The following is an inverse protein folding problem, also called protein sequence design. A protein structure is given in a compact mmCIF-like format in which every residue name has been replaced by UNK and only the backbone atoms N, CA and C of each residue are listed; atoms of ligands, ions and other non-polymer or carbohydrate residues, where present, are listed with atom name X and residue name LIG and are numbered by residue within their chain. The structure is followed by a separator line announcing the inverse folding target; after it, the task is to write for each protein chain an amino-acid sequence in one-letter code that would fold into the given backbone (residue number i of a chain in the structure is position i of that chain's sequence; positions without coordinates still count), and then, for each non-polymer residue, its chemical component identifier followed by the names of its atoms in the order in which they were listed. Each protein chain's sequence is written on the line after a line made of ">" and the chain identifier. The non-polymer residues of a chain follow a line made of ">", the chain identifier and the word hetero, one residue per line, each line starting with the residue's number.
data_IF_241981185779
#
_entry.id   IF_241981185779
#
_cell.length_a   1.000
_cell.length_b   1.000
_cell.length_c   1.000
_cell.angle_alpha   90.00
_cell.angle_beta   90.00
_cell.angle_gamma   90.00
#
_symmetry.space_group_name_H-M   'P 1'
#
loop_
_entity.id
_entity.type
_entity.pdbx_description
1 polymer ?
#
# COMPACT_ATOMS: atom_id res chain seq x y z
N UNK A 1 -63.57 -44.76 -41.51
CA UNK A 1 -63.83 -44.04 -40.23
C UNK A 1 -62.91 -45.24 -39.26
N UNK A 2 -61.30 -45.37 -39.64
CA UNK A 2 -60.87 -44.52 -38.27
C UNK A 2 -60.83 -45.13 -37.16
N UNK A 3 -60.32 -45.99 -36.35
CA UNK A 3 -59.39 -45.92 -35.00
C UNK A 3 -58.15 -46.75 -35.03
N UNK A 4 -57.25 -46.16 -35.13
CA UNK A 4 -55.80 -46.88 -35.15
C UNK A 4 -55.60 -46.77 -33.64
N UNK A 5 -55.10 -48.07 -33.09
CA UNK A 5 -54.57 -47.83 -31.41
C UNK A 5 -53.41 -48.05 -31.54
N UNK A 6 -52.53 -47.12 -31.76
CA UNK A 6 -50.57 -47.30 -31.61
C UNK A 6 -50.11 -47.11 -29.75
N UNK A 7 -50.22 -48.36 -29.83
CA UNK A 7 -48.77 -48.02 -28.34
C UNK A 7 -48.19 -47.51 -28.23
N UNK A 8 -48.21 -46.28 -27.42
CA UNK A 8 -46.81 -45.98 -26.87
C UNK A 8 -45.26 -46.37 -27.00
N UNK A 9 -44.33 -46.41 -27.58
CA UNK A 9 -43.47 -46.97 -27.49
C UNK A 9 -42.34 -45.26 -27.05
N UNK A 10 -42.16 -45.57 -25.67
CA UNK A 10 -40.84 -44.31 -25.63
C UNK A 10 -39.67 -44.16 -26.49
N UNK A 11 -39.04 -43.46 -26.39
CA UNK A 11 -37.95 -43.05 -27.13
C UNK A 11 -36.87 -44.06 -26.35
N UNK A 12 -36.11 -44.52 -27.39
CA UNK A 12 -35.19 -45.64 -27.11
C UNK A 12 -33.59 -44.71 -26.30
N UNK A 13 -33.51 -45.10 -24.64
CA UNK A 13 -32.35 -44.48 -24.29
C UNK A 13 -31.10 -44.30 -25.24
N UNK A 14 -30.63 -43.03 -25.10
CA UNK A 14 -29.60 -42.08 -25.56
C UNK A 14 -28.50 -43.12 -25.62
N UNK A 15 -28.03 -43.60 -27.43
CA UNK A 15 -27.07 -44.61 -27.30
C UNK A 15 -25.54 -43.62 -27.04
N UNK A 16 -25.19 -43.66 -25.88
CA UNK A 16 -23.82 -43.70 -26.01
C UNK A 16 -22.88 -43.71 -27.01
N UNK A 17 -22.58 -42.61 -27.54
CA UNK A 17 -21.97 -43.01 -28.93
C UNK A 17 -20.62 -42.98 -28.05
N UNK A 18 -20.32 -44.82 -29.19
CA UNK A 18 -19.29 -45.02 -28.58
C UNK A 18 -18.01 -44.09 -29.16
N UNK A 19 -17.06 -43.50 -28.44
CA UNK A 19 -16.09 -43.15 -28.79
C UNK A 19 -15.07 -43.67 -29.14
N UNK A 20 -14.92 -43.30 -30.32
CA UNK A 20 -14.38 -44.20 -31.65
C UNK A 20 -12.61 -43.60 -30.98
N UNK A 21 -12.01 -45.01 -31.11
CA UNK A 21 -10.61 -45.05 -30.55
C UNK A 21 -10.18 -44.12 -31.48
N UNK A 22 -9.05 -43.50 -30.94
CA UNK A 22 -8.19 -42.62 -32.14
C UNK A 22 -7.57 -43.48 -33.11
N UNK A 23 -7.27 -42.90 -33.92
CA UNK A 23 -6.02 -43.84 -35.01
C UNK A 23 -5.07 -43.90 -34.47
N UNK A 24 -4.49 -45.05 -34.76
CA UNK A 24 -2.99 -45.16 -34.14
C UNK A 24 -1.95 -44.84 -34.21
N UNK A 25 -1.51 -43.43 -34.05
CA UNK A 25 -0.49 -42.99 -34.61
C UNK A 25 -0.45 -41.27 -34.65
N UNK A 26 -1.79 -40.58 -33.84
CA UNK A 26 -1.96 -39.44 -33.26
C UNK A 26 -1.41 -39.30 -31.81
N UNK A 27 -0.34 -39.15 -31.20
CA UNK A 27 -0.40 -38.61 -29.85
C UNK A 27 -1.49 -37.74 -29.11
N UNK A 28 -2.34 -37.61 -28.12
CA UNK A 28 -3.30 -36.59 -27.43
C UNK A 28 -2.26 -35.64 -27.44
N UNK A 29 -3.26 -34.50 -28.13
CA UNK A 29 -2.79 -33.51 -27.45
C UNK A 29 -2.35 -32.63 -26.67
N UNK A 30 -1.54 -32.54 -26.28
CA UNK A 30 -0.37 -32.25 -24.81
C UNK A 30 -1.38 -31.85 -23.98
N UNK A 31 -1.75 -31.74 -23.01
CA UNK A 31 -2.28 -31.32 -22.05
C UNK A 31 -2.16 -29.75 -22.06
N UNK A 32 -2.90 -28.88 -21.79
CA UNK A 32 -2.61 -27.66 -21.17
C UNK A 32 -1.91 -27.82 -20.02
N UNK A 33 -0.85 -27.17 -19.77
CA UNK A 33 -0.03 -26.95 -18.71
C UNK A 33 -0.89 -26.50 -17.46
N UNK A 34 -1.14 -27.64 -16.34
CA UNK A 34 -1.44 -27.37 -15.52
C UNK A 34 -1.84 -25.65 -14.85
N UNK A 35 -2.85 -24.99 -14.53
CA UNK A 35 -2.89 -23.70 -14.55
C UNK A 35 -2.11 -23.69 -13.33
N UNK A 36 -0.87 -22.58 -13.30
CA UNK A 36 0.04 -22.61 -12.28
C UNK A 36 -1.00 -21.97 -10.85
N UNK A 37 -0.99 -23.18 -9.74
CA UNK A 37 -1.86 -22.74 -8.44
C UNK A 37 -0.65 -21.82 -7.98
N UNK A 38 -1.49 -20.59 -7.45
CA UNK A 38 -0.36 -19.55 -7.25
C UNK A 38 0.20 -20.31 -5.81
N UNK A 39 1.07 -20.45 -5.92
CA UNK A 39 1.88 -21.40 -4.66
C UNK A 39 1.78 -20.68 -3.46
N UNK A 40 1.34 -21.97 -1.84
CA UNK A 40 1.40 -21.07 -0.86
C UNK A 40 2.30 -19.86 -0.85
N UNK A 41 2.25 -18.89 -0.49
CA UNK A 41 2.99 -17.98 -0.01
C UNK A 41 2.85 -16.11 -0.07
N UNK A 42 3.99 -15.51 0.37
CA UNK A 42 3.81 -13.64 0.26
C UNK A 42 4.10 -13.51 -1.13
N UNK A 43 3.21 -12.46 -1.42
CA UNK A 43 3.35 -12.03 -2.96
C UNK A 43 4.88 -11.12 -3.26
N UNK A 44 5.03 -11.41 -4.50
CA UNK A 44 6.52 -10.68 -4.93
C UNK A 44 6.46 -9.51 -5.82
N UNK A 45 6.71 -8.60 -5.87
CA UNK A 45 6.52 -7.31 -6.95
C UNK A 45 8.24 -7.69 -7.90
N UNK A 46 7.96 -7.87 -9.03
CA UNK A 46 8.63 -8.04 -10.76
C UNK A 46 10.02 -7.46 -10.14
N UNK A 47 11.34 -7.67 -10.77
CA UNK A 47 12.53 -7.03 -10.70
C UNK A 47 12.13 -5.94 -11.83
N UNK A 48 12.41 -4.83 -11.26
CA UNK A 48 12.89 -3.42 -11.96
C UNK A 48 11.61 -2.49 -11.32
N UNK A 49 10.29 -3.27 -10.26
CA UNK A 49 9.63 -2.45 -9.81
C UNK A 49 10.17 -1.20 -8.76
N UNK A 50 9.51 0.13 -9.54
CA UNK A 50 10.05 0.79 -8.32
C UNK A 50 9.14 0.87 -7.12
N UNK A 51 9.56 1.90 -5.95
CA UNK A 51 9.15 1.35 -5.03
C UNK A 51 7.49 1.87 -4.84
N UNK A 52 7.27 2.57 -5.13
CA UNK A 52 5.53 2.91 -5.07
C UNK A 52 4.78 2.03 -5.85
N UNK A 53 4.93 1.32 -6.62
CA UNK A 53 4.34 0.15 -7.11
C UNK A 53 4.66 -1.19 -6.31
N UNK A 54 5.39 -1.41 -5.63
CA UNK A 54 5.42 -2.96 -4.82
C UNK A 54 4.27 -3.32 -4.41
N UNK A 55 3.44 -2.68 -4.51
CA UNK A 55 1.95 -3.47 -4.08
C UNK A 55 1.27 -4.10 -5.36
N UNK A 56 1.97 -3.98 -6.37
CA UNK A 56 1.61 -4.73 -7.38
C UNK A 56 2.32 -5.98 -7.72
N UNK A 57 1.62 -6.74 -7.03
CA UNK A 57 2.04 -8.12 -6.94
C UNK A 57 1.29 -8.95 -8.00
N UNK A 58 1.38 -10.36 -7.64
CA UNK A 58 0.33 -11.10 -8.27
C UNK A 58 -0.78 -11.94 -7.75
N UNK A 59 -0.79 -11.68 -6.45
CA UNK A 59 -1.66 -11.73 -5.37
C UNK A 59 -2.82 -10.17 -5.35
N UNK A 60 -2.39 -9.51 -6.47
CA UNK A 60 -2.82 -7.70 -6.26
C UNK A 60 -4.28 -8.35 -6.54
N UNK A 61 -5.64 -7.81 -6.06
CA UNK A 61 -6.67 -7.09 -6.85
C UNK A 61 -7.22 -5.91 -6.67
N UNK A 62 -7.97 -5.15 -7.07
CA UNK A 62 -8.25 -3.83 -7.67
C UNK A 62 -8.84 -3.74 -5.52
N UNK A 63 -9.80 -4.41 -4.90
CA UNK A 63 -10.41 -4.10 -3.46
C UNK A 63 -9.47 -4.56 -2.58
N UNK A 64 -8.24 -4.95 -2.87
CA UNK A 64 -7.96 -5.26 -1.99
C UNK A 64 -6.64 -3.82 -0.87
N UNK A 65 -6.02 -2.86 -1.70
CA UNK A 65 -5.58 -1.66 -1.10
C UNK A 65 -6.59 -0.89 0.02
N UNK A 66 -8.26 -0.55 -1.11
CA UNK A 66 -8.87 0.28 -0.11
C UNK A 66 -9.43 -0.56 1.04
N UNK A 67 -9.31 -1.91 1.16
CA UNK A 67 -9.54 -2.62 2.35
C UNK A 67 -8.09 -2.43 3.18
N UNK A 68 -6.98 -2.94 2.90
CA UNK A 68 -5.98 -2.97 3.72
C UNK A 68 -5.65 -1.66 4.46
N UNK A 69 -5.97 -0.23 3.79
CA UNK A 69 -6.17 0.73 4.24
C UNK A 69 -7.15 1.24 5.11
N UNK A 70 -8.11 0.65 5.08
CA UNK A 70 -9.77 0.74 6.06
C UNK A 70 -9.45 0.05 7.46
N UNK A 71 -8.81 -1.76 7.28
CA UNK A 71 -8.10 -2.50 8.25
C UNK A 71 -6.99 -1.65 9.27
N UNK A 72 -5.67 -1.03 8.07
CA UNK A 72 -5.28 -0.11 9.09
C UNK A 72 -5.42 0.97 9.91
N UNK A 73 -6.64 1.72 9.33
CA UNK A 73 -7.01 2.57 10.30
C UNK A 73 -8.02 2.24 11.70
N UNK A 74 -8.57 1.24 11.01
CA UNK A 74 -9.65 0.40 11.94
C UNK A 74 -8.53 -0.04 13.38
N UNK A 75 -7.31 -0.35 12.98
CA UNK A 75 -6.57 -1.09 14.09
C UNK A 75 -5.51 0.26 14.85
N UNK A 76 -5.27 1.55 14.26
CA UNK A 76 -4.69 2.55 14.10
C UNK A 76 -5.70 3.43 15.27
N UNK A 77 -7.11 2.77 15.21
CA UNK A 77 -8.33 3.51 15.98
C UNK A 77 -8.27 3.11 16.83
N UNK A 78 -8.78 1.73 17.07
CA UNK A 78 -8.42 0.88 18.37
C UNK A 78 -7.21 0.68 18.82
N UNK A 79 -6.04 1.03 18.19
CA UNK A 79 -5.04 1.27 19.43
C UNK A 79 -4.61 2.37 20.01
N UNK A 80 -5.24 3.37 19.58
CA UNK A 80 -5.30 4.91 20.29
C UNK A 80 -6.32 4.57 21.28
N UNK A 81 -7.49 4.11 21.32
CA UNK A 81 -8.48 4.18 22.34
C UNK A 81 -8.01 3.00 23.07
N UNK A 82 -7.28 1.75 23.01
CA UNK A 82 -6.74 0.88 24.21
C UNK A 82 -5.25 1.93 24.73
N UNK A 83 -4.86 2.96 24.08
CA UNK A 83 -3.58 3.75 24.69
C UNK A 83 -4.45 4.75 25.62
N UNK A 84 -5.53 5.15 25.10
CA UNK A 84 -6.34 6.54 26.22
C UNK A 84 -6.87 6.09 27.21
N UNK A 85 -7.65 4.76 26.84
CA UNK A 85 -8.19 4.14 28.28
C UNK A 85 -6.78 3.76 29.10
N UNK A 86 -5.64 3.03 28.38
CA UNK A 86 -4.46 3.04 29.60
C UNK A 86 -4.12 3.90 30.32
N UNK A 87 -4.16 5.84 29.93
CA UNK A 87 -3.86 6.90 30.16
C UNK A 87 -4.90 6.97 31.31
N UNK A 88 -6.48 7.11 31.20
CA UNK A 88 -7.12 7.19 32.47
C UNK A 88 -7.29 6.14 33.21
N UNK A 89 -6.91 5.06 33.03
CA UNK A 89 -6.55 4.07 34.71
C UNK A 89 -5.35 4.55 35.01
N UNK A 90 -4.26 4.68 34.14
CA UNK A 90 -2.75 5.26 34.78
C UNK A 90 -3.08 6.77 35.78
N UNK A 91 -4.18 7.58 35.44
CA UNK A 91 -4.52 8.62 35.76
C UNK A 91 -5.02 8.31 37.67
N UNK A 92 -6.26 7.33 37.25
CA UNK A 92 -7.39 7.37 38.29
C UNK A 92 -5.99 6.51 39.18
N UNK A 93 -5.12 5.46 38.78
CA UNK A 93 -4.02 5.07 40.23
C UNK A 93 -3.43 5.76 40.47
N UNK A 94 -3.30 6.84 40.02
CA UNK A 94 -1.91 7.45 40.21
C UNK A 94 -2.44 8.63 41.26
N UNK A 95 -4.39 9.13 41.14
CA UNK A 95 -4.47 10.10 41.92
C UNK A 95 -4.71 11.45 41.32
N UNK A 96 -3.80 11.73 40.19
CA UNK A 96 -3.57 12.92 39.29
C UNK A 96 -4.61 13.38 39.10
N UNK A 97 -4.17 15.19 39.09
CA UNK A 97 -5.53 15.67 38.69
C UNK A 97 -5.86 16.38 37.37
N UNK A 98 -6.43 15.84 36.42
CA UNK A 98 -6.55 16.33 34.84
C UNK A 98 -6.85 18.06 35.11
N UNK A 99 -6.16 18.67 34.07
CA UNK A 99 -6.59 20.15 33.65
C UNK A 99 -7.04 19.86 32.44
N UNK A 100 -8.07 20.65 31.95
CA UNK A 100 -8.12 21.12 30.28
C UNK A 100 -8.24 19.50 29.24
N UNK A 101 -7.55 19.48 28.37
CA UNK A 101 -7.60 18.03 27.50
C UNK A 101 -7.05 16.99 27.64
N UNK A 102 -6.53 17.07 28.79
CA UNK A 102 -5.37 15.91 29.47
C UNK A 102 -5.85 14.96 29.92
N UNK A 103 -4.92 13.46 29.80
CA UNK A 103 -5.81 12.10 29.88
C UNK A 103 -4.89 12.01 31.26
N UNK A 104 -3.29 11.64 31.23
CA UNK A 104 -2.86 11.73 32.29
C UNK A 104 -2.78 12.46 33.18
N UNK A 105 -2.81 13.51 33.27
CA UNK A 105 -2.62 14.87 34.02
C UNK A 105 -1.12 15.48 34.11
N UNK A 106 -0.11 14.96 33.69
CA UNK A 106 1.25 15.47 34.09
C UNK A 106 1.57 15.33 32.24
N UNK A 107 1.90 17.22 31.56
CA UNK A 107 2.61 17.39 30.46
C UNK A 107 3.76 16.65 29.51
N UNK A 108 4.84 15.88 30.11
CA UNK A 108 5.71 15.28 29.55
C UNK A 108 4.83 13.89 29.51
N UNK A 109 3.89 13.04 30.25
CA UNK A 109 3.17 11.68 30.06
C UNK A 109 2.46 12.18 29.10
N UNK A 110 1.46 12.97 29.05
CA UNK A 110 0.41 13.50 28.15
C UNK A 110 1.14 13.64 26.64
N UNK A 111 2.13 14.07 26.35
CA UNK A 111 2.49 14.66 25.19
C UNK A 111 3.64 13.09 24.55
N UNK A 112 4.28 12.56 25.92
CA UNK A 112 4.75 11.05 25.25
C UNK A 112 3.22 10.35 24.69
N UNK A 113 2.24 10.34 25.50
CA UNK A 113 1.21 9.12 25.15
C UNK A 113 0.11 9.29 23.91
N UNK A 114 0.75 10.98 23.25
CA UNK A 114 0.32 11.20 21.98
C UNK A 114 0.73 10.99 20.80
N UNK A 115 2.42 11.15 20.97
CA UNK A 115 3.27 10.91 20.46
C UNK A 115 3.55 9.04 19.79
N UNK A 116 3.52 8.27 21.06
CA UNK A 116 3.14 6.98 21.01
C UNK A 116 2.40 6.41 20.34
N UNK A 117 0.97 7.02 20.49
CA UNK A 117 -0.12 6.69 19.88
C UNK A 117 0.28 6.68 18.06
N UNK A 118 0.47 8.12 17.75
CA UNK A 118 1.13 8.00 16.24
C UNK A 118 2.07 6.68 15.76
N UNK A 119 3.14 6.26 17.12
CA UNK A 119 3.75 5.16 16.91
C UNK A 119 3.22 4.06 16.34
N UNK A 120 2.20 3.98 16.90
CA UNK A 120 0.90 2.84 16.34
C UNK A 120 1.00 2.82 15.01
N UNK A 121 1.11 3.68 14.27
CA UNK A 121 1.09 3.54 12.52
C UNK A 121 1.81 2.74 11.93
N UNK A 122 2.89 2.16 12.34
CA UNK A 122 3.86 1.46 12.15
C UNK A 122 2.99 -0.15 12.05
N UNK A 123 2.80 -0.65 13.30
CA UNK A 123 2.53 -2.05 13.40
C UNK A 123 1.06 -2.07 12.71
N UNK A 124 0.08 -1.41 12.66
CA UNK A 124 -0.86 -0.98 11.79
C UNK A 124 -0.41 -1.25 10.39
N UNK A 125 0.47 -0.66 9.74
CA UNK A 125 0.41 -0.72 8.24
C UNK A 125 1.53 -2.02 8.11
N UNK A 126 1.71 -2.40 9.03
CA UNK A 126 2.71 -3.40 9.06
C UNK A 126 1.77 -5.14 9.05
N UNK A 127 0.78 -4.75 10.01
CA UNK A 127 -0.27 -5.91 9.98
C UNK A 127 -1.11 -5.69 8.46
N UNK A 128 -1.64 -5.11 8.03
CA UNK A 128 -2.70 -4.55 7.04
C UNK A 128 -1.38 -5.32 5.73
N UNK A 129 -0.62 -4.90 5.77
CA UNK A 129 0.18 -5.55 4.75
C UNK A 129 0.72 -6.96 4.31
N UNK A 130 0.96 -7.41 5.96
CA UNK A 130 1.08 -9.09 5.84
C UNK A 130 -0.14 -9.52 5.59
N UNK A 131 -1.30 -9.07 6.22
CA UNK A 131 -2.71 -10.00 6.22
C UNK A 131 -3.49 -9.27 4.99
N UNK A 132 -3.56 -8.77 4.36
CA UNK A 132 -4.17 -7.72 3.38
C UNK A 132 -4.03 -8.03 2.14
N UNK A 133 -2.74 -7.87 1.71
CA UNK A 133 -1.65 -7.11 0.87
C UNK A 133 -0.51 -8.64 0.09
N UNK A 134 -0.66 -9.48 1.61
CA UNK A 134 0.12 -10.57 1.34
C UNK A 134 1.55 -10.09 0.93
N UNK A 135 1.68 -9.43 1.58
CA UNK A 135 3.00 -9.28 1.08
C UNK A 135 4.40 -8.61 2.27
N UNK A 136 5.58 -9.45 2.39
CA UNK A 136 6.45 -8.68 3.42
C UNK A 136 6.60 -7.40 3.40
N UNK A 137 6.59 -7.01 4.73
CA UNK A 137 6.44 -6.22 5.66
C UNK A 137 7.57 -5.33 5.46
N UNK A 138 9.03 -5.81 5.41
CA UNK A 138 10.11 -4.95 4.99
C UNK A 138 10.18 -4.34 3.39
N UNK A 139 9.25 -4.53 2.89
CA UNK A 139 9.06 -4.29 1.35
C UNK A 139 8.33 -2.67 1.79
N UNK A 140 7.48 -2.47 3.16
CA UNK A 140 7.09 -0.98 3.14
C UNK A 140 8.53 0.11 3.34
N UNK A 141 10.06 -0.54 3.56
CA UNK A 141 10.91 0.11 3.66
C UNK A 141 11.64 0.60 2.83
N UNK A 142 11.79 -0.41 1.91
CA UNK A 142 12.37 -0.12 0.86
C UNK A 142 12.15 -1.04 -0.61
N UNK A 143 12.86 -0.80 -1.86
CA UNK A 143 12.89 -1.89 -2.92
C UNK A 143 13.41 -3.00 -2.29
N UNK A 144 14.50 -2.95 -1.47
CA UNK A 144 15.40 -4.22 -0.77
C UNK A 144 14.57 -5.01 -0.09
N UNK A 145 13.24 -4.71 0.38
CA UNK A 145 12.37 -5.28 1.38
C UNK A 145 13.35 -5.12 2.75
N UNK A 146 13.87 -4.49 3.51
CA UNK A 146 14.74 -4.18 4.68
C UNK A 146 15.29 -2.21 4.65
N UNK A 147 15.26 -1.36 5.97
CA UNK A 147 16.31 -0.33 5.73
C UNK A 147 17.24 -0.88 5.23
N UNK A 148 17.95 0.29 4.85
CA UNK A 148 20.04 0.68 4.28
C UNK A 148 20.12 1.03 5.16
N UNK A 149 20.65 0.89 6.58
CA UNK A 149 21.10 1.36 7.89
C UNK A 149 22.42 2.51 7.30
N UNK A 150 23.40 1.76 6.41
CA UNK A 150 24.53 2.43 6.01
C UNK A 150 24.16 3.65 4.99
N UNK A 151 22.52 3.51 4.62
CA UNK A 151 22.03 4.85 3.52
C UNK A 151 21.43 5.62 4.57
N UNK A 152 20.23 5.05 5.60
CA UNK A 152 20.10 6.03 6.59
C UNK A 152 21.21 6.94 7.06
N UNK A 153 21.90 6.16 7.65
CA UNK A 153 23.29 7.25 8.81
C UNK A 153 23.43 7.92 7.93
N UNK A 154 23.50 7.66 6.62
CA UNK A 154 24.13 8.80 5.86
C UNK A 154 23.53 10.18 5.37
N UNK A 155 22.33 9.73 5.58
CA UNK A 155 21.07 10.82 5.30
C UNK A 155 20.85 10.92 6.47
N UNK A 156 21.14 11.34 7.55
CA UNK A 156 21.17 11.12 8.81
C UNK A 156 22.21 12.42 8.83
N UNK A 157 23.52 12.25 8.84
CA UNK A 157 24.22 13.52 8.73
C UNK A 157 24.28 14.48 7.83
N UNK A 158 23.77 14.11 7.20
CA UNK A 158 23.07 15.37 5.60
C UNK A 158 22.05 15.89 6.38
N UNK A 159 20.96 15.20 6.64
CA UNK A 159 19.39 16.04 7.61
C UNK A 159 20.37 16.51 8.27
N UNK A 160 21.15 16.42 9.71
CA UNK A 160 21.23 16.84 10.87
C UNK A 160 22.31 18.23 10.30
N UNK A 161 23.17 18.39 9.26
CA UNK A 161 23.61 19.09 8.90
C UNK A 161 22.73 20.50 8.09
N UNK A 162 22.07 20.18 7.02
CA UNK A 162 20.63 21.01 6.34
C UNK A 162 20.09 21.49 7.75
N UNK A 163 19.03 20.78 8.71
CA UNK A 163 18.57 21.44 9.41
C UNK A 163 19.52 21.93 10.45
N UNK A 164 20.60 21.61 10.94
CA UNK A 164 21.06 22.87 11.81
C UNK A 164 21.26 24.14 11.02
N UNK A 165 21.99 23.78 9.61
CA UNK A 165 22.36 25.35 8.81
C UNK A 165 20.98 25.78 8.98
N UNK A 166 19.88 25.49 8.78
CA UNK A 166 18.56 26.54 8.72
C UNK A 166 17.97 26.74 9.77
N UNK A 167 18.17 26.38 11.22
CA UNK A 167 17.82 26.76 12.45
C UNK A 167 19.26 27.93 13.15
N UNK A 168 20.62 27.72 12.39
CA UNK A 168 21.55 28.99 12.53
C UNK A 168 21.06 29.73 11.97
N UNK A 169 20.65 29.55 10.27
CA UNK A 169 19.89 31.08 9.52
C UNK A 169 18.48 31.58 10.32
N UNK A 170 17.61 30.68 10.69
CA UNK A 170 16.85 31.12 11.35
C UNK A 170 16.92 32.09 12.57
N UNK A 171 17.86 31.56 13.64
CA UNK A 171 17.94 32.21 14.55
C UNK A 171 19.02 33.32 14.35
N UNK A 172 19.81 33.74 13.14
CA UNK A 172 19.96 35.12 12.93
C UNK A 172 18.82 35.87 12.31
N UNK A 173 18.75 35.35 11.38
CA UNK A 173 17.06 36.33 10.92
C UNK A 173 16.47 36.67 11.82
N UNK A 174 15.81 36.05 12.52
CA UNK A 174 15.14 36.05 13.89
C UNK A 174 15.88 37.56 14.86
N UNK A 175 17.05 37.37 15.24
CA UNK A 175 17.95 38.80 16.04
C UNK A 175 18.07 40.14 15.21
N UNK A 176 17.91 39.80 13.71
CA UNK A 176 18.18 40.53 12.93
C UNK A 176 17.05 41.47 12.22
N UNK A 177 15.94 40.75 12.67
CA UNK A 177 14.83 40.99 11.78
C UNK A 177 13.60 41.70 13.16
N UNK A 178 13.91 40.59 14.08
CA UNK A 178 12.88 41.04 15.01
C UNK A 178 13.38 40.71 16.60
N UNK A 179 14.27 41.50 16.81
CA UNK A 179 15.15 41.47 17.84
C UNK A 179 14.46 41.43 19.18
N UNK A 180 13.28 41.89 19.48
CA UNK A 180 12.03 42.21 20.33
C UNK A 180 11.82 40.63 20.73
N UNK A 181 11.37 39.61 19.80
CA UNK A 181 10.84 38.56 19.74
C UNK A 181 12.16 37.55 19.62
N UNK A 182 13.07 36.74 20.91
CA UNK A 182 13.33 35.96 20.75
C UNK A 182 12.82 34.74 20.22
N UNK A 183 13.86 33.92 19.57
CA UNK A 183 13.65 32.45 19.05
C UNK A 183 13.37 31.39 20.00
N UNK A 184 13.79 31.19 21.77
CA UNK A 184 13.49 31.17 22.35
C UNK A 184 13.22 31.66 23.47
N UNK A 185 12.38 31.07 24.40
CA UNK A 185 11.62 31.34 25.58
C UNK A 185 12.80 31.64 26.77
N UNK A 186 12.30 31.75 28.00
CA UNK A 186 13.15 31.60 29.33
C UNK A 186 13.54 30.11 29.60
N UNK A 187 14.67 30.16 29.46
CA UNK A 187 15.34 28.81 29.79
C UNK A 187 14.93 28.17 31.10
N UNK A 188 13.99 26.83 31.10
CA UNK A 188 13.09 25.92 32.14
C UNK A 188 14.45 25.31 33.48
N UNK A 189 15.46 25.37 32.81
CA UNK A 189 16.62 24.93 34.26
C UNK A 189 16.93 23.19 33.67
N UNK A 190 17.89 23.03 33.91
CA UNK A 190 18.53 21.77 33.87
C UNK A 190 17.85 20.69 33.82
N UNK A 191 17.15 20.11 34.86
CA UNK A 191 16.43 19.32 35.27
C UNK A 191 15.71 18.82 34.35
N UNK A 192 14.28 20.04 34.57
CA UNK A 192 13.53 20.09 33.41
C UNK A 192 13.61 19.24 31.95
N UNK A 193 14.64 20.05 31.49
CA UNK A 193 15.13 20.34 29.81
C UNK A 193 16.06 18.97 29.82
N UNK A 194 16.52 18.32 30.62
CA UNK A 194 17.13 16.99 30.32
C UNK A 194 16.59 15.78 30.63
N UNK A 195 15.49 16.23 31.74
CA UNK A 195 14.41 15.33 31.44
C UNK A 195 13.55 14.93 30.45
N UNK A 196 12.78 15.83 30.02
CA UNK A 196 12.27 16.20 28.39
C UNK A 196 12.82 15.81 27.43
N UNK A 197 13.63 16.45 27.23
CA UNK A 197 14.61 15.36 26.13
C UNK A 197 15.16 14.39 25.96
N UNK A 198 15.46 13.47 27.40
CA UNK A 198 15.72 12.48 27.25
C UNK A 198 14.77 11.16 26.87
N UNK A 199 13.35 11.73 27.29
CA UNK A 199 11.92 11.35 26.50
C UNK A 199 11.74 11.52 25.43
N UNK A 200 11.91 12.71 24.97
CA UNK A 200 11.82 13.10 23.24
C UNK A 200 12.62 12.54 22.41
N UNK A 201 13.73 12.23 23.04
CA UNK A 201 14.89 12.15 22.46
C UNK A 201 14.37 10.17 21.44
N UNK A 202 13.90 9.97 22.16
CA UNK A 202 13.56 8.54 21.76
C UNK A 202 11.80 8.74 21.56
N UNK A 203 11.04 8.54 21.51
CA UNK A 203 9.42 8.98 21.30
C UNK A 203 9.78 9.87 20.42
N UNK A 204 10.13 10.81 19.81
CA UNK A 204 9.99 11.41 18.43
C UNK A 204 10.45 11.07 17.64
N UNK A 205 11.93 9.97 17.06
CA UNK A 205 11.70 9.35 16.12
C UNK A 205 11.12 8.21 15.86
N UNK A 206 10.34 7.52 16.77
CA UNK A 206 9.85 6.50 16.95
C UNK A 206 8.29 7.04 15.64
N UNK A 207 7.63 8.13 16.43
CA UNK A 207 6.43 8.99 16.10
C UNK A 207 6.87 9.16 14.63
N UNK A 208 8.38 9.94 14.02
CA UNK A 208 7.96 10.43 12.55
C UNK A 208 8.46 8.95 12.64
N UNK A 209 8.99 8.13 12.62
CA UNK A 209 9.32 7.00 11.30
C UNK A 209 8.27 6.37 11.20
N UNK A 210 7.06 6.48 12.19
CA UNK A 210 5.35 5.70 11.74
C UNK A 210 5.11 6.44 10.80
N UNK A 211 5.08 7.40 10.89
CA UNK A 211 4.19 8.54 10.17
C UNK A 211 4.94 8.18 8.62
N UNK A 212 6.33 7.80 8.31
CA UNK A 212 7.16 7.66 6.98
C UNK A 212 6.71 6.04 7.13
N UNK A 213 6.59 5.11 7.32
CA UNK A 213 5.59 3.99 7.26
C UNK A 213 4.34 3.96 6.86
N UNK A 214 3.65 4.59 7.24
CA UNK A 214 2.09 4.67 6.91
C UNK A 214 2.22 5.48 5.61
N UNK A 215 2.48 6.64 5.77
CA UNK A 215 2.38 7.59 4.27
C UNK A 215 2.95 7.00 3.22
N UNK A 216 4.36 6.79 3.35
CA UNK A 216 5.65 6.29 2.30
C UNK A 216 5.55 5.54 2.24
N UNK A 217 5.46 3.92 3.06
CA UNK A 217 5.59 2.81 2.82
C UNK A 217 4.47 2.36 2.71
N UNK A 218 3.24 2.44 3.08
CA UNK A 218 1.95 1.88 3.12
C UNK A 218 0.68 2.55 2.15
N UNK A 219 0.63 4.05 2.53
CA UNK A 219 -0.31 4.60 1.47
C UNK A 219 -0.18 4.95 0.37
N UNK A 220 1.42 5.28 -0.14
CA UNK A 220 1.90 5.67 -1.26
C UNK A 220 1.75 4.50 -2.25
N UNK A 221 2.31 3.26 -1.57
CA UNK A 221 2.50 1.76 -2.47
C UNK A 221 1.06 1.66 -2.89
N UNK A 222 -0.49 1.54 -1.84
CA UNK A 222 -1.66 1.12 -1.84
C UNK A 222 -1.76 2.56 -3.55
N UNK A 223 -1.77 3.76 -3.45
CA UNK A 223 -2.13 4.41 -4.53
C UNK A 223 -1.34 3.94 -5.77
N UNK A 224 0.04 3.79 -5.95
CA UNK A 224 0.88 3.84 -6.89
C UNK A 224 0.43 2.28 -7.30
N UNK A 225 -0.17 1.00 -6.63
CA UNK A 225 -0.55 -0.31 -7.08
C UNK A 225 -1.29 -0.06 -8.06
N UNK A 226 -1.99 1.48 -8.60
CA UNK A 226 -3.04 1.34 -9.51
C UNK A 226 -2.85 1.47 -11.03
N UNK A 227 -3.35 1.01 -11.95
CA UNK A 227 -2.80 1.63 -13.32
C UNK A 227 -2.17 0.02 -13.57
N UNK A 228 -2.82 -0.31 -14.35
CA UNK A 228 -2.13 -1.84 -15.34
C UNK A 228 -1.31 -1.71 -16.14
N UNK A 229 -0.35 -2.53 -15.46
CA UNK A 229 0.96 -2.98 -16.37
C UNK A 229 1.23 -3.00 -17.96
N UNK A 230 2.20 -2.77 -18.37
CA UNK A 230 2.01 -2.21 -19.95
C UNK A 230 1.64 -3.83 -20.52
N UNK A 231 1.95 -4.76 -20.26
CA UNK A 231 1.68 -5.77 -20.67
C UNK A 231 0.16 -6.80 -20.02
N UNK A 232 -0.44 -6.04 -19.22
CA UNK A 232 -2.03 -6.50 -18.88
C UNK A 232 -3.03 -5.47 -19.82
N UNK A 233 -4.46 -6.04 -19.79
CA UNK A 233 -5.33 -5.78 -20.33
C UNK A 233 -5.38 -4.62 -20.14
N UNK A 234 -6.03 -3.05 -21.27
CA UNK A 234 -5.91 -2.05 -21.44
C UNK A 234 -4.74 -1.13 -20.95
N UNK A 235 -3.31 -1.95 -20.39
CA UNK A 235 -2.31 -0.94 -19.96
C UNK A 235 -1.72 0.03 -20.60
N UNK A 236 -2.30 -0.27 -22.49
CA UNK A 236 -1.87 0.74 -23.12
C UNK A 236 -2.50 2.43 -23.20
N UNK A 237 -3.52 1.99 -22.03
CA UNK A 237 -4.83 3.35 -22.57
C UNK A 237 -3.78 4.88 -21.72
N UNK A 238 -4.15 5.65 -21.67
CA UNK A 238 -3.16 6.76 -21.22
C UNK A 238 -3.44 7.13 -19.30
N UNK A 239 -4.80 6.78 -19.11
CA UNK A 239 -5.23 6.65 -17.98
C UNK A 239 -4.43 5.90 -17.18
N UNK A 240 -4.14 4.17 -17.81
CA UNK A 240 -3.14 3.38 -17.09
C UNK A 240 -1.84 3.73 -17.40
N UNK A 241 -1.82 4.82 -18.45
CA UNK A 241 -0.11 5.56 -18.14
C UNK A 241 -0.03 6.27 -16.96
N UNK A 242 -0.98 7.26 -17.15
CA UNK A 242 -0.89 8.33 -15.53
C UNK A 242 -1.06 7.22 -14.56
N UNK A 243 -2.09 6.61 -14.45
CA UNK A 243 -1.95 5.72 -12.91
C UNK A 243 -0.44 5.26 -12.41
N UNK A 244 0.29 5.07 -13.79
CA UNK A 244 1.41 3.82 -13.06
C UNK A 244 2.69 5.03 -13.07
N UNK A 245 2.41 6.51 -13.00
CA UNK A 245 3.53 7.44 -12.84
C UNK A 245 3.53 7.66 -11.30
N UNK A 246 4.82 7.91 -10.48
CA UNK A 246 4.50 8.53 -9.29
C UNK A 246 3.74 9.50 -8.89
N UNK A 247 3.76 10.62 -10.19
CA UNK A 247 2.80 11.51 -9.44
C UNK A 247 1.40 11.92 -8.50
N UNK A 248 0.98 10.81 -8.94
CA UNK A 248 -0.22 10.58 -7.78
C UNK A 248 0.25 9.58 -6.51
N UNK A 249 0.93 9.16 -6.80
CA UNK A 249 1.28 8.64 -5.08
C UNK A 249 1.80 9.16 -4.03
N UNK A 250 2.74 10.09 -5.01
CA UNK A 250 3.65 11.32 -4.56
C UNK A 250 2.73 12.18 -3.80
N UNK A 251 1.66 12.95 -4.62
CA UNK A 251 0.62 14.01 -4.27
C UNK A 251 -0.32 13.56 -3.03
N UNK A 252 -0.68 12.21 -3.47
CA UNK A 252 -1.81 11.77 -2.68
C UNK A 252 -0.74 11.35 -0.88
N UNK A 253 0.50 10.95 -1.12
CA UNK A 253 1.39 10.51 0.17
C UNK A 253 1.64 11.78 0.73
N UNK A 254 2.24 13.18 0.10
CA UNK A 254 2.25 14.11 0.43
C UNK A 254 1.13 15.33 1.14
N UNK A 255 0.37 15.25 -0.04
CA UNK A 255 -1.09 16.29 0.86
C UNK A 255 -1.86 15.35 1.92
N UNK A 256 -1.91 14.24 2.05
CA UNK A 256 -2.65 13.29 3.29
C UNK A 256 -1.61 13.77 4.43
N UNK A 257 -0.16 14.02 4.34
CA UNK A 257 0.48 14.15 5.64
C UNK A 257 -0.27 15.47 6.02
N UNK A 258 -0.05 16.90 5.03
CA UNK A 258 -0.37 17.84 5.24
C UNK A 258 -1.88 17.71 5.63
N UNK A 259 -2.83 17.46 5.20
CA UNK A 259 -4.31 17.31 6.10
C UNK A 259 -4.50 16.54 6.68
N UNK A 260 -3.37 15.93 7.40
CA UNK A 260 -3.32 15.35 9.12
C UNK A 260 -2.65 16.04 9.74
N UNK A 261 -2.12 17.44 10.03
CA UNK A 261 -1.67 18.12 11.03
C UNK A 261 -2.87 19.45 10.73
N UNK A 262 -2.78 19.62 11.94
CA UNK A 262 -3.98 21.27 12.63
C UNK A 262 -3.51 22.45 12.11
N UNK A 263 -2.40 22.73 11.12
CA UNK A 263 -1.92 24.40 10.99
C UNK A 263 -2.79 25.03 9.86
N UNK A 264 -2.71 25.91 10.00
CA UNK A 264 -3.22 27.17 9.22
C UNK A 264 -1.73 27.71 8.04
N UNK A 265 -2.08 28.57 7.05
CA UNK A 265 -1.81 29.30 6.18
C UNK A 265 -0.22 28.81 6.59
N UNK A 266 1.23 29.43 6.37
CA UNK A 266 2.20 28.94 6.39
C UNK A 266 2.89 27.95 6.74
N UNK A 267 2.59 27.90 7.90
CA UNK A 267 3.37 26.22 8.99
C UNK A 267 2.54 25.19 8.05
N UNK A 268 1.04 25.13 7.40
CA UNK A 268 0.25 24.25 6.39
C UNK A 268 0.91 24.03 4.83
N UNK A 269 1.45 24.96 4.47
CA UNK A 269 2.58 25.04 3.18
C UNK A 269 3.50 24.49 3.38
N UNK A 270 4.51 24.88 4.12
CA UNK A 270 5.55 24.04 5.13
C UNK A 270 5.50 22.98 4.96
N UNK A 271 4.80 22.23 5.61
CA UNK A 271 3.83 20.77 6.03
C UNK A 271 3.70 20.12 4.89
N UNK A 272 2.90 20.77 4.01
CA UNK A 272 2.75 20.32 2.52
C UNK A 272 4.02 20.09 1.45
N UNK A 273 4.94 21.06 1.71
CA UNK A 273 6.33 20.96 0.98
C UNK A 273 7.18 20.15 1.55
N UNK A 274 7.22 20.04 3.18
CA UNK A 274 7.94 18.54 3.23
C UNK A 274 7.65 17.88 3.10
N UNK A 275 6.03 16.98 2.98
CA UNK A 275 5.37 15.91 2.93
C UNK A 275 5.78 15.54 1.32
N UNK A 276 5.17 16.53 0.70
CA UNK A 276 5.98 16.31 -1.01
C UNK A 276 7.22 16.08 -1.17
N UNK A 277 8.64 16.35 -0.68
CA UNK A 277 9.64 16.21 -0.62
C UNK A 277 9.74 14.98 -0.48
N UNK A 278 9.50 14.56 1.35
CA UNK A 278 9.79 13.00 1.88
C UNK A 278 8.81 12.30 0.83
N UNK A 279 8.02 12.80 0.37
CA UNK A 279 7.40 11.40 -0.40
C UNK A 279 8.40 11.35 -2.33
N UNK A 280 8.56 12.31 -2.84
CA UNK A 280 9.25 12.23 -3.93
C UNK A 280 10.61 11.65 -3.71
N UNK A 281 11.26 12.14 -2.54
CA UNK A 281 12.79 11.29 -2.35
C UNK A 281 12.59 10.00 -2.15
N UNK A 282 11.41 9.27 -1.41
CA UNK A 282 11.12 8.23 -0.96
C UNK A 282 11.15 7.39 -2.63
N UNK A 283 10.33 8.06 -3.40
CA UNK A 283 10.24 7.07 -5.15
C UNK A 283 11.42 7.57 -5.54
N UNK A 284 12.78 8.49 -5.13
CA UNK A 284 13.44 8.11 -5.86
C UNK A 284 14.80 7.84 -5.98
N UNK A 285 14.58 7.40 -4.18
CA UNK A 285 15.97 6.41 -3.97
C UNK A 285 14.88 5.24 -3.44
N UNK A 286 14.39 4.57 -3.95
CA UNK A 286 13.79 3.43 -3.58
C UNK A 286 13.50 2.86 -1.98
N UNK A 287 13.02 3.52 -1.24
CA UNK A 287 13.41 3.30 0.35
C UNK A 287 13.02 4.78 1.22
N UNK A 288 12.21 4.57 2.21
CA UNK A 288 11.92 5.53 3.30
C UNK A 288 13.27 6.49 4.27
N UNK A 289 14.75 5.71 4.19
CA UNK A 289 15.88 6.03 4.85
C UNK A 289 15.89 7.61 4.44
N UNK A 290 16.19 7.84 3.42
CA UNK A 290 16.41 9.74 3.27
C UNK A 290 14.91 10.13 4.13
N UNK A 291 13.51 9.96 3.55
CA UNK A 291 12.72 10.80 4.56
C UNK A 291 12.68 10.67 6.40
N UNK A 292 12.49 9.59 6.54
CA UNK A 292 13.07 9.13 7.72
C UNK A 292 14.13 10.20 8.50
N UNK A 293 15.18 9.92 7.89
CA UNK A 293 16.71 10.70 8.23
C UNK A 293 15.68 12.32 8.55
N UNK A 294 15.39 12.70 7.57
CA UNK A 294 15.04 14.25 7.45
C UNK A 294 14.01 14.17 8.72
N UNK A 295 13.07 13.73 8.48
CA UNK A 295 11.63 13.51 9.72
C UNK A 295 12.57 14.14 10.89
N UNK A 296 13.04 12.58 11.41
CA UNK A 296 13.27 12.28 12.83
C UNK A 296 14.23 13.47 13.16
N UNK A 297 15.36 14.00 12.32
CA UNK A 297 16.21 15.05 12.85
C UNK A 297 15.35 16.31 13.14
N UNK A 298 14.71 16.87 11.78
CA UNK A 298 14.01 17.98 11.89
C UNK A 298 12.68 18.06 12.81
N UNK A 299 12.28 16.57 13.67
CA UNK A 299 11.18 16.61 14.67
C UNK A 299 11.94 16.91 16.00
N UNK A 300 13.22 16.26 15.89
CA UNK A 300 13.84 15.85 17.27
C UNK A 300 14.57 16.96 17.42
N UNK A 301 15.07 17.80 17.21
CA UNK A 301 15.93 18.83 16.98
C UNK A 301 14.84 20.08 17.29
N UNK A 302 13.66 20.47 16.56
CA UNK A 302 11.99 21.20 17.12
C UNK A 302 12.31 20.94 18.72
N UNK A 303 11.68 19.28 19.05
CA UNK A 303 11.32 19.14 20.45
C UNK A 303 12.47 18.93 21.45
N UNK A 304 13.66 19.30 20.69
CA UNK A 304 14.90 19.03 21.97
C UNK A 304 14.98 20.66 22.13
N UNK A 305 14.55 22.10 21.20
CA UNK A 305 14.68 23.26 21.26
C UNK A 305 13.75 23.46 22.75
N UNK A 306 12.36 23.22 21.85
CA UNK A 306 11.42 23.05 22.97
C UNK A 306 11.29 22.77 24.27
N UNK A 307 12.05 21.78 24.29
CA UNK A 307 12.34 21.26 25.90
C UNK A 307 13.30 22.18 26.78
N UNK A 308 13.91 23.13 25.65
CA UNK A 308 14.79 24.20 26.48
C UNK A 308 13.96 25.36 27.17
N UNK A 309 12.79 25.83 26.92
CA UNK A 309 12.10 26.72 27.30
C UNK A 309 10.61 26.52 27.53
N UNK A 310 10.33 24.79 27.91
CA UNK A 310 9.16 24.31 27.77
C UNK A 310 8.17 24.36 27.23
N UNK A 311 8.66 25.10 25.85
CA UNK A 311 7.54 24.67 24.77
C UNK A 311 7.43 23.46 23.82
N UNK A 312 7.74 22.61 24.05
CA UNK A 312 7.89 20.64 23.69
C UNK A 312 6.61 20.39 24.06
N UNK A 313 5.87 20.94 25.24
CA UNK A 313 5.16 20.07 26.28
C UNK A 313 3.69 20.94 26.12
N UNK A 314 3.69 21.94 25.32
CA UNK A 314 2.57 22.67 24.97
C UNK A 314 1.48 22.37 23.75
N UNK A 315 0.44 22.01 24.30
CA UNK A 315 -0.84 21.66 23.40
C UNK A 315 -0.82 22.48 21.99
N UNK A 316 -0.57 23.97 21.93
CA UNK A 316 -0.55 25.24 21.26
C UNK A 316 0.44 24.66 20.17
N UNK A 317 1.46 24.56 20.59
CA UNK A 317 2.62 24.03 19.42
C UNK A 317 2.38 23.65 18.43
N UNK A 318 1.34 22.05 18.67
CA UNK A 318 0.84 21.38 17.81
C UNK A 318 -0.29 22.63 16.78
N UNK A 319 -0.56 23.67 16.97
CA UNK A 319 -1.55 23.83 16.16
C UNK A 319 -0.87 25.63 15.91
N UNK A 320 -1.31 25.72 14.29
CA UNK A 320 -1.03 27.48 14.22
C UNK A 320 -0.31 27.99 12.63
N UNK A 321 -0.53 29.13 12.42
CA UNK A 321 -0.31 29.43 11.06
C UNK A 321 1.12 29.72 10.89
N UNK A 322 2.18 29.19 11.56
CA UNK A 322 3.47 29.23 11.29
C UNK A 322 4.01 30.90 10.86
N UNK A 323 5.15 31.17 10.60
CA UNK A 323 5.59 32.81 9.94
C UNK A 323 6.04 31.81 8.50
N UNK A 324 6.15 33.05 7.42
CA UNK A 324 6.31 33.34 6.06
C UNK A 324 7.62 33.02 6.41
N UNK A 325 8.75 33.52 7.24
CA UNK A 325 9.96 33.32 7.38
C UNK A 325 10.77 32.15 7.70
N UNK A 326 10.31 31.30 8.57
CA UNK A 326 10.19 29.62 8.41
C UNK A 326 10.10 28.87 7.14
N UNK A 327 8.99 29.20 6.02
CA UNK A 327 9.21 28.81 4.77
C UNK A 327 10.17 29.04 3.83
N UNK A 328 10.60 30.45 4.19
CA UNK A 328 10.76 30.95 3.19
C UNK A 328 13.06 30.36 3.89
N UNK A 329 12.87 29.88 4.56
CA UNK A 329 14.41 28.70 5.29
C UNK A 329 14.55 27.59 4.88
N UNK A 330 13.04 27.10 5.27
CA UNK A 330 12.77 25.37 5.02
C UNK A 330 13.10 25.68 3.13
N UNK A 331 12.59 26.32 2.36
CA UNK A 331 12.42 26.18 0.87
C UNK A 331 14.20 26.12 0.55
N UNK A 332 14.97 26.21 1.15
CA UNK A 332 16.46 26.30 0.69
C UNK A 332 16.75 25.36 1.46
N UNK A 333 16.71 24.70 2.51
CA UNK A 333 17.38 23.97 3.32
C UNK A 333 16.70 22.06 2.68
N UNK A 334 15.50 22.33 2.33
CA UNK A 334 15.06 21.01 1.54
C UNK A 334 15.26 20.82 0.38
N UNK A 335 15.64 21.88 -0.28
CA UNK A 335 16.46 22.09 -1.67
C UNK A 335 17.89 21.81 -2.00
N UNK A 336 18.33 21.97 -0.59
CA UNK A 336 19.89 21.38 -0.32
C UNK A 336 20.02 19.89 0.14
N UNK A 337 19.17 19.80 0.81
CA UNK A 337 18.92 18.63 1.11
C UNK A 337 18.50 17.54 -0.22
N UNK A 338 18.11 17.69 -0.77
CA UNK A 338 17.77 17.00 -1.92
C UNK A 338 18.40 16.63 -2.44
N UNK A 339 19.16 17.94 -2.95
CA UNK A 339 20.23 17.93 -4.15
C UNK A 339 21.70 17.61 -3.63
N UNK A 340 21.80 16.78 -2.11
CA UNK A 340 22.91 16.16 -1.32
C UNK A 340 22.79 14.87 -1.72
N UNK A 341 21.07 14.35 -1.31
CA UNK A 341 20.50 13.20 -1.32
C UNK A 341 20.84 12.33 -3.06
N UNK A 342 20.57 12.81 -3.71
CA UNK A 342 20.55 12.74 -5.06
C UNK A 342 21.71 12.58 -5.60
N UNK A 343 22.87 13.36 -4.94
CA UNK A 343 24.28 13.21 -5.69
C UNK A 343 24.51 11.99 -4.97
N UNK A 344 24.52 12.05 -3.67
CA UNK A 344 25.09 10.96 -2.94
C UNK A 344 24.79 9.37 -3.54
N UNK A 345 23.03 9.33 -3.97
CA UNK A 345 22.37 8.55 -4.33
C UNK A 345 23.10 8.11 -5.49
N UNK A 346 22.84 8.81 -6.59
CA UNK A 346 23.94 8.91 -7.83
C UNK A 346 25.33 8.35 -7.54
N UNK A 347 26.22 8.58 -6.51
CA UNK A 347 27.51 8.55 -6.48
C UNK A 347 27.85 6.65 -6.12
N UNK A 348 26.92 6.57 -4.67
CA UNK A 348 26.86 5.01 -4.56
C UNK A 348 26.01 4.23 -5.29
N UNK A 349 25.74 4.54 -6.15
CA UNK A 349 23.97 3.65 -7.00
C UNK A 349 23.91 2.99 -5.96
N UNK A 350 22.57 3.62 -5.12
CA UNK A 350 21.31 3.13 -4.35
C UNK A 350 20.74 2.57 -5.24
N UNK A 351 20.04 1.59 -5.07
CA UNK A 351 19.23 0.87 -5.50
C UNK A 351 17.88 1.29 -5.72
N UNK A 352 17.23 1.87 -6.73
CA UNK A 352 15.51 2.46 -6.85
C UNK A 352 14.24 1.50 -7.27
N UNK A 353 14.91 0.21 -8.30
CA UNK A 353 13.94 -0.78 -7.99
C UNK A 353 14.53 -2.11 -7.74
N UNK A 354 13.72 -2.67 -7.42
CA UNK A 354 13.34 -4.10 -6.73
C UNK A 354 14.36 -5.25 -7.94
N UNK A 355 15.57 -5.63 -7.06
CA UNK A 355 16.66 -6.16 -7.29
C UNK A 355 16.14 -7.53 -8.07
N UNK A 356 17.38 -7.63 -9.43
CA UNK A 356 16.80 -9.62 -9.71
C UNK A 356 17.40 -10.54 -9.08
N UNK A 357 16.27 -11.09 -9.35
CA UNK A 357 16.16 -12.82 -8.50
C UNK A 357 15.33 -12.47 -6.75
N UNK A 358 14.74 -11.44 -6.73
CA UNK A 358 13.80 -11.22 -5.78
C UNK A 358 12.57 -11.63 -6.55
N UNK A 359 11.84 -11.25 -7.40
CA UNK A 359 10.71 -11.50 -8.09
C UNK A 359 10.35 -13.05 -7.98
N UNK A 360 9.23 -13.63 -8.43
CA UNK A 360 8.68 -14.77 -8.65
C UNK A 360 9.60 -15.42 -9.65
N UNK A 361 10.03 -16.52 -9.25
CA UNK A 361 10.86 -17.20 -10.57
C UNK A 361 10.21 -17.03 -11.57
N UNK A 362 11.38 -16.89 -12.74
CA UNK A 362 10.52 -16.42 -14.20
C UNK A 362 10.40 -17.80 -14.40
N UNK A 363 9.35 -18.54 -15.09
CA UNK A 363 8.57 -19.33 -15.18
C UNK A 363 9.85 -19.95 -16.41
N UNK A 364 10.80 -21.24 -16.16
CA UNK A 364 11.60 -21.59 -16.77
C UNK A 364 11.36 -21.60 -18.18
N UNK A 365 11.75 -20.69 -19.08
CA UNK A 365 11.77 -20.93 -20.81
C UNK A 365 11.99 -22.61 -20.41
N UNK A 366 10.71 -23.79 -21.06
CA UNK A 366 11.06 -25.31 -21.09
C UNK A 366 11.56 -24.34 -22.76
N UNK A 367 12.99 -24.62 -23.09
CA UNK A 367 13.86 -24.64 -24.16
C UNK A 367 12.91 -26.04 -24.88
N UNK A 368 13.04 -26.23 -26.30
CA UNK A 368 12.59 -27.42 -27.11
C UNK A 368 13.03 -28.75 -26.26
N UNK A 369 14.19 -28.56 -25.21
CA UNK A 369 15.30 -29.41 -24.83
C UNK A 369 14.96 -29.78 -23.20
N UNK A 370 14.08 -30.55 -22.77
CA UNK A 370 13.98 -31.17 -22.00
C UNK A 370 12.32 -31.11 -20.91
N UNK A 371 11.60 -31.91 -21.62
CA UNK A 371 10.64 -32.90 -20.55
C UNK A 371 11.19 -33.75 -19.57
N UNK A 372 11.07 -33.50 -18.87
CA UNK A 372 11.35 -34.20 -17.64
C UNK A 372 10.28 -35.69 -17.92
N UNK A 373 11.55 -36.93 -18.43
CA UNK A 373 10.78 -38.49 -18.96
C UNK A 373 10.77 -38.87 -17.35
N UNK A 374 9.45 -38.49 -16.78
CA UNK A 374 8.92 -39.58 -15.55
C UNK A 374 8.86 -41.01 -16.15
N UNK A 375 9.74 -42.37 -15.99
CA UNK A 375 9.62 -43.11 -16.21
C UNK A 375 7.98 -43.35 -15.13
N UNK A 376 7.50 -43.61 -16.22
CA UNK A 376 5.84 -44.01 -16.16
C UNK A 376 6.18 -45.67 -16.75
N UNK A 377 6.61 -46.06 -15.43
CA UNK A 377 6.71 -47.68 -15.84
C UNK A 377 5.27 -48.12 -15.83
N UNK A 378 4.52 -48.12 -16.69
CA UNK A 378 2.92 -48.86 -16.94
C UNK A 378 2.99 -50.27 -16.40
N UNK A 379 1.99 -49.96 -14.84
CA UNK A 379 2.21 -51.33 -13.79
C UNK A 379 1.78 -52.46 -14.75
N UNK A 380 1.41 -52.70 -15.65
CA UNK A 380 0.98 -53.93 -16.34
C UNK A 380 2.23 -54.98 -16.78
N UNK A 381 3.86 -53.71 -17.20
CA UNK A 381 4.54 -54.42 -17.29
C UNK A 381 5.32 -55.78 -16.09
N UNK A 382 4.67 -55.92 -15.15
CA UNK A 382 5.41 -56.61 -13.51
C UNK A 382 4.65 -58.18 -13.76
N UNK A 383 3.32 -58.60 -14.96
CA UNK A 383 2.75 -59.51 -14.51
C UNK A 383 3.43 -60.61 -15.86
N UNK A 384 4.57 -60.64 -15.80
CA UNK A 384 4.83 -62.09 -16.96
C UNK A 384 6.46 -62.18 -16.78
N UNK A 385 6.47 -62.93 -15.51
CA UNK A 385 7.47 -64.20 -15.53
C UNK A 385 7.41 -65.34 -15.44
N UNK A 386 8.17 -66.44 -16.19
CA UNK A 386 7.46 -67.62 -16.17
C UNK A 386 7.98 -68.50 -14.98
N UNK A 387 6.98 -68.99 -14.55
CA UNK A 387 7.41 -70.09 -13.15
C UNK A 387 7.82 -71.21 -14.31
N UNK A 388 9.18 -71.33 -13.73
CA UNK A 388 9.78 -72.91 -13.84
C UNK A 388 9.18 -74.10 -13.53
N UNK A 389 9.17 -74.75 -14.82
CA UNK A 389 8.88 -76.03 -14.13
C UNK A 389 6.84 -76.73 -14.75
N UNK A 390 6.32 -75.90 -15.50
CA UNK A 390 4.89 -76.47 -16.06
C UNK A 390 4.77 -77.11 -17.45
N UNK A 391 4.95 -78.04 -18.19
CA UNK A 391 4.82 -78.37 -19.21
C UNK A 391 3.99 -78.04 -19.90
N UNK A 392 2.48 -77.05 -19.53
CA UNK A 392 1.78 -77.22 -20.16
C UNK A 392 0.81 -75.92 -19.58
N UNK A 393 1.20 -75.17 -20.91
CA UNK A 393 1.04 -73.54 -20.92
C UNK A 393 -0.32 -73.14 -20.72
N UNK A 394 -1.71 -73.11 -19.18
CA UNK A 394 -2.37 -72.45 -18.98
C UNK A 394 -1.94 -71.32 -18.07
N UNK A 395 -2.09 -69.83 -19.21
CA UNK A 395 -1.98 -68.40 -18.18
C UNK A 395 -4.03 -68.28 -17.40
N UNK A 396 -3.45 -68.46 -15.91
CA UNK A 396 -3.94 -69.04 -15.49
C UNK A 396 -4.84 -67.15 -15.05
N UNK A 397 -6.37 -67.16 -15.14
CA UNK A 397 -6.60 -65.43 -14.83
C UNK A 397 -6.88 -65.11 -13.25
N UNK A 398 -6.30 -64.25 -12.66
CA UNK A 398 -6.52 -64.06 -11.42
C UNK A 398 -7.83 -63.41 -10.94
N UNK A 399 -8.67 -63.94 -9.64
CA UNK A 399 -10.37 -63.51 -9.76
C UNK A 399 -10.43 -62.07 -9.62
N UNK A 400 -11.42 -61.55 -10.58
CA UNK A 400 -12.04 -60.06 -9.63
C UNK A 400 -12.63 -60.02 -8.57
N UNK A 401 -12.51 -58.49 -7.73
CA UNK A 401 -12.68 -58.00 -6.50
C UNK A 401 -12.57 -58.86 -5.15
N UNK A 402 -11.08 -58.55 -4.38
CA UNK A 402 -11.07 -58.08 -3.21
C UNK A 402 -11.42 -56.52 -2.97
N UNK A 403 -11.38 -56.28 -1.71
CA UNK A 403 -11.76 -54.82 -1.32
C UNK A 403 -10.23 -54.78 -0.75
N UNK A 404 -9.46 -53.13 -0.83
CA UNK A 404 -8.68 -52.63 -0.18
C UNK A 404 -9.12 -52.08 1.19
N UNK A 405 -8.63 -52.27 2.50
CA UNK A 405 -8.55 -51.51 3.70
C UNK A 405 -7.65 -50.23 3.69
N UNK A 406 -8.16 -48.78 3.38
CA UNK A 406 -7.27 -47.91 3.36
C UNK A 406 -7.02 -47.56 4.88
N UNK A 407 -5.54 -46.98 5.19
CA UNK A 407 -5.81 -46.54 6.67
C UNK A 407 -6.44 -45.34 7.11
N UNK A 408 -6.86 -45.45 8.04
CA UNK A 408 -7.64 -44.25 8.79
C UNK A 408 -7.27 -42.99 9.73
N UNK A 409 -7.11 -41.90 8.94
CA UNK A 409 -7.37 -40.88 9.50
C UNK A 409 -8.48 -39.34 9.16
N UNK A 410 -9.02 -39.56 10.01
CA UNK A 410 -10.86 -39.00 10.40
C UNK A 410 -11.16 -37.51 10.32
N UNK A 411 -11.78 -37.27 9.97
CA UNK A 411 -12.01 -35.99 10.45
C UNK A 411 -13.52 -35.86 11.24
N UNK A 412 -14.22 -35.02 12.12
CA UNK A 412 -15.01 -34.99 12.51
C UNK A 412 -15.23 -33.72 13.14
N UNK A 413 -16.00 -32.54 13.48
CA UNK A 413 -17.60 -33.13 12.56
C UNK A 413 -17.93 -31.13 12.51
N UNK A 414 -18.97 -31.07 11.66
CA UNK A 414 -19.85 -29.97 11.63
C UNK A 414 -19.75 -28.02 11.31
N UNK A 415 -20.66 -28.18 10.23
CA UNK A 415 -21.87 -27.90 9.75
C UNK A 415 -22.32 -27.33 8.61
N UNK A 416 -23.18 -28.11 8.05
CA UNK A 416 -24.45 -27.82 7.07
C UNK A 416 -24.47 -26.20 6.16
N UNK A 417 -24.74 -26.79 4.75
CA UNK A 417 -25.52 -25.52 4.27
C UNK A 417 -26.46 -26.74 2.87
N UNK A 418 -27.35 -26.53 2.80
CA UNK A 418 -28.20 -27.14 1.95
C UNK A 418 -28.36 -26.58 0.38
N UNK A 419 -28.72 -27.27 -0.48
CA UNK A 419 -28.65 -27.40 -1.81
C UNK A 419 -29.74 -26.53 -2.76
N UNK A 420 -29.00 -26.75 -3.94
CA UNK A 420 -29.45 -26.47 -4.94
C UNK A 420 -28.99 -27.00 -6.41
N UNK A 421 -29.77 -27.70 -7.58
CA UNK A 421 -29.34 -28.47 -8.51
C UNK A 421 -28.64 -27.85 -9.61
N UNK A 422 -28.16 -28.70 -10.70
CA UNK A 422 -27.55 -28.14 -11.76
C UNK A 422 -28.37 -27.63 -12.76
N UNK A 423 -27.92 -26.32 -13.82
CA UNK A 423 -28.64 -26.19 -14.52
C UNK A 423 -28.79 -26.77 -16.02
N UNK A 424 -29.64 -27.49 -16.45
CA UNK A 424 -30.50 -27.74 -17.57
C UNK A 424 -30.38 -26.99 -18.66
N UNK A 425 -29.85 -27.37 -19.84
CA UNK A 425 -29.63 -27.38 -21.09
C UNK A 425 -30.75 -26.92 -21.68
N UNK A 426 -30.79 -25.28 -21.95
CA UNK A 426 -31.67 -24.80 -23.08
C UNK A 426 -30.87 -23.77 -24.28
N UNK A 427 -31.60 -24.63 -25.25
CA UNK A 427 -30.93 -24.01 -26.83
C UNK A 427 -31.23 -22.37 -27.21
N UNK A 428 -30.35 -21.33 -27.61
CA UNK A 428 -30.22 -19.81 -27.47
C UNK A 428 -31.33 -19.56 -28.56
N UNK A 429 -32.16 -18.68 -28.51
CA UNK A 429 -32.70 -18.13 -29.32
C UNK A 429 -32.14 -17.01 -30.18
N UNK A 430 -32.07 -17.09 -31.76
CA UNK A 430 -31.91 -15.96 -32.59
C UNK A 430 -32.06 -14.66 -32.20
N UNK A 431 -31.02 -14.07 -32.40
CA UNK A 431 -30.87 -12.57 -32.58
C UNK A 431 -30.20 -12.18 -34.26
N UNK A 432 -31.03 -11.70 -34.97
CA UNK A 432 -30.63 -10.77 -35.73
C UNK A 432 -29.77 -9.58 -35.32
N UNK A 433 -29.35 -9.50 -36.49
CA UNK A 433 -27.85 -8.67 -36.51
C UNK A 433 -28.38 -6.80 -36.69
N UNK A 434 -27.34 -6.46 -35.24
CA UNK A 434 -27.76 -4.77 -35.04
C UNK A 434 -26.97 -4.12 -36.76
N UNK A 435 -27.70 -3.09 -36.73
CA UNK A 435 -27.24 -1.59 -37.89
C UNK A 435 -25.56 -0.97 -37.82
N UNK A 436 -25.19 -1.20 -38.23
CA UNK A 436 -23.74 -0.69 -38.80
C UNK A 436 -23.87 0.67 -38.40
N UNK A 437 -22.99 1.93 -38.30
CA UNK A 437 -22.46 3.21 -37.97
C UNK A 437 -23.33 3.50 -39.29
N UNK A 438 -23.96 4.90 -38.85
CA UNK A 438 -23.64 6.32 -40.28
C UNK A 438 -22.87 7.02 -41.04
N UNK A 439 -22.98 7.31 -42.23
CA UNK A 439 -22.16 7.81 -42.26
C UNK A 439 -21.14 9.14 -42.75
N UNK A 440 -20.27 9.86 -42.82
CA UNK A 440 -19.37 11.52 -42.80
C UNK A 440 -20.54 12.02 -43.80
N UNK A 441 -20.35 13.62 -42.92
CA UNK A 441 -21.15 14.80 -44.25
C UNK A 441 -19.90 15.46 -43.88
N UNK A 442 -19.37 16.20 -44.86
CA UNK A 442 -18.38 16.95 -44.51
C UNK A 442 -18.45 18.62 -44.60
N UNK A 443 -17.86 19.94 -43.93
CA UNK A 443 -18.35 20.87 -43.18
C UNK A 443 -18.34 22.20 -44.38
N UNK A 444 -19.47 23.17 -43.99
CA UNK A 444 -19.48 24.44 -44.58
C UNK A 444 -19.39 25.63 -43.83
N UNK A 445 -18.26 26.18 -43.68
CA UNK A 445 -18.78 27.55 -43.41
C UNK A 445 -19.41 28.86 -42.51
N UNK A 446 -19.21 29.44 -41.63
CA UNK A 446 -19.67 30.50 -40.95
C UNK A 446 -19.75 31.79 -41.97
N UNK A 447 -20.03 33.08 -42.00
CA UNK A 447 -19.61 34.32 -40.65
C UNK A 447 -20.81 34.80 -39.92
N UNK A 448 -19.96 35.71 -39.33
CA UNK A 448 -20.41 36.86 -38.45
C UNK A 448 -20.66 37.45 -37.26
N UNK A 449 -19.73 37.96 -36.79
CA UNK A 449 -19.58 39.17 -36.09
C UNK A 449 -21.07 39.96 -35.14
N UNK A 450 -20.63 40.35 -33.83
CA UNK A 450 -21.53 41.39 -32.82
C UNK A 450 -20.65 41.26 -31.30
N UNK A 451 -20.07 42.25 -31.19
CA UNK A 451 -19.78 42.95 -29.85
C UNK A 451 -20.73 44.30 -30.37
N UNK A 452 -19.96 45.63 -28.96
CA UNK A 452 -20.37 45.63 -27.75
C UNK A 452 -20.86 45.84 -26.83
N UNK A 453 -20.97 47.01 -25.75
CA UNK A 453 -21.88 47.47 -25.02
C UNK A 453 -22.41 47.12 -23.84
N UNK A 454 -22.70 47.49 -22.87
CA UNK A 454 -22.17 48.81 -21.90
C UNK A 454 -22.72 47.75 -20.58
N UNK A 455 -22.09 48.22 -19.54
CA UNK A 455 -21.95 49.50 -18.41
C UNK A 455 -22.53 49.47 -17.28
N UNK A 456 -22.07 49.54 -16.04
CA UNK A 456 -22.67 50.28 -14.76
C UNK A 456 -22.64 49.40 -13.83
N UNK A 457 -21.47 49.81 -13.01
CA UNK A 457 -21.36 50.09 -11.31
C UNK A 457 -21.57 51.62 -11.18
N UNK A 458 -21.61 52.47 -10.28
CA UNK A 458 -21.38 52.61 -8.55
C UNK A 458 -23.19 53.11 -8.06
N UNK A 459 -22.68 52.10 -6.48
CA UNK A 459 -22.53 53.66 -5.47
C UNK A 459 -22.92 52.83 -4.12
N UNK A 460 -22.37 52.77 -2.99
CA UNK A 460 -22.37 52.59 -1.68
C UNK A 460 -23.68 53.34 -0.65
N UNK A 461 -24.14 52.38 0.04
CA UNK A 461 -23.75 53.13 1.71
C UNK A 461 -24.81 52.74 2.77
N UNK A 462 -24.15 52.40 3.84
CA UNK A 462 -24.61 52.33 5.02
C UNK A 462 -25.23 50.94 5.87
N UNK A 463 -24.78 50.66 6.93
CA UNK A 463 -25.76 50.51 8.30
C UNK A 463 -25.21 48.95 8.51
N UNK A 464 -24.51 49.16 9.70
CA UNK A 464 -24.25 48.16 10.45
C UNK A 464 -24.78 48.96 12.28
N UNK A 465 -24.94 48.16 13.19
CA UNK A 465 -24.58 46.70 13.97
C UNK A 465 -24.88 46.55 14.51
N UNK A 466 -24.30 45.10 14.93
CA UNK A 466 -23.95 44.82 16.54
C UNK A 466 -25.18 43.24 16.81
N UNK A 467 -24.27 42.33 17.05
CA UNK A 467 -24.88 41.17 17.89
C UNK A 467 -24.05 39.97 18.07
N UNK A 468 -23.97 39.80 19.55
CA UNK A 468 -22.66 39.19 20.22
C UNK A 468 -23.56 37.68 19.88
N UNK A 469 -22.59 36.42 20.24
CA UNK A 469 -22.22 34.90 20.23
C UNK A 469 -22.88 34.60 21.70
N UNK A 470 -23.38 33.14 21.52
CA UNK A 470 -23.52 32.48 22.77
C UNK A 470 -22.51 31.13 22.62
N UNK A 471 -22.02 30.62 23.74
CA UNK A 471 -21.39 29.93 24.51
C UNK A 471 -21.08 28.17 23.72
#
# INVERSE_FOLDING_TARGET
>A
MNNAHWPHQGPPPPQWAEYGQPPPGQAPPPWPPPYPYPAPGLGRAPAGTPFHRLDRTERRRWWRPPLALLLGAFCFVLGGVVLVLAGIVANAVLGLETTGTRIIGEPLADTSLNLLSIAIMTPCAMLATWLLLRRRVGTLSSVEGHLRWRWLLLCAVVAAVCVGLAIGVLSVLQTVLTPEEPLFGEFVGWSYFLTTLAVLIVVVPLQSSAEEYALRGFLMQLVGSYGAAAGERNGGSLLNRFLRTPILAILVSGLVFASLHAYDSWALADVALFGLVAAWLTWYTGGLEAAIALHVLNNTLLFALGSADGSALDADVATGSGDWIQLAVSVPQLGLFIGLVVWLARRKGVRRTVPEGFGPPEPAAVGPAGAPQYPYDPMWAVAQQPVPGDPAGTWARPPAHAPYHGPQYGPQYGTAQPGYPPPDGGVPPDRDPWPGPPPDVPPDAGPDAGSPSDGGEPRASGGRPGFMPPL
#
